data_IF_627222480672
#
_entry.id   IF_627222480672
#
_cell.length_a   1.000
_cell.length_b   1.000
_cell.length_c   1.000
_cell.angle_alpha   90.00
_cell.angle_beta   90.00
_cell.angle_gamma   90.00
#
_symmetry.space_group_name_H-M   'P 1'
#
loop_
_entity.id
_entity.type
_entity.pdbx_description
1 polymer ?
#
# COMPACT_ATOMS: atom_id res chain seq x y z
N UNK A 1 4.05 15.71 -18.67
CA UNK A 1 3.10 16.94 -17.73
C UNK A 1 3.16 16.65 -16.34
N UNK A 2 3.88 17.41 -15.32
CA UNK A 2 3.69 17.17 -14.16
C UNK A 2 2.34 16.72 -13.24
N UNK A 3 2.68 16.42 -11.66
CA UNK A 3 1.43 16.13 -11.09
C UNK A 3 0.55 17.08 -11.06
N UNK A 4 1.25 18.63 -10.55
CA UNK A 4 0.22 19.47 -10.57
C UNK A 4 -0.26 20.04 -12.20
N UNK A 5 -0.05 20.27 -13.24
CA UNK A 5 -0.71 20.49 -14.12
C UNK A 5 -1.54 19.48 -14.50
N UNK A 6 -1.12 18.45 -13.75
CA UNK A 6 -2.17 17.04 -14.30
C UNK A 6 -3.36 17.25 -13.35
N UNK A 7 -3.46 17.42 -11.94
CA UNK A 7 -4.27 17.78 -11.22
C UNK A 7 -5.24 19.40 -11.73
N UNK A 8 -4.47 20.10 -11.66
CA UNK A 8 -5.30 21.29 -12.36
C UNK A 8 -6.14 21.26 -13.63
N UNK A 9 -5.82 20.17 -14.24
CA UNK A 9 -6.31 19.54 -15.66
C UNK A 9 -7.79 18.64 -15.18
N UNK A 10 -7.93 18.48 -14.02
CA UNK A 10 -9.11 17.49 -13.26
C UNK A 10 -9.96 18.27 -12.49
N UNK A 11 -11.16 18.03 -12.49
CA UNK A 11 -11.78 18.12 -11.18
C UNK A 11 -12.06 17.91 -9.73
N UNK A 12 -10.96 17.41 -9.48
CA UNK A 12 -11.16 16.76 -8.11
C UNK A 12 -11.06 18.07 -6.88
N UNK A 13 -11.80 18.12 -5.81
CA UNK A 13 -11.41 18.48 -4.54
C UNK A 13 -10.56 18.94 -4.58
N UNK A 14 -10.62 20.33 -4.14
CA UNK A 14 -9.54 21.20 -3.94
C UNK A 14 -8.70 21.21 -2.84
N UNK A 15 -9.21 20.58 -1.84
CA UNK A 15 -8.26 19.85 -0.53
C UNK A 15 -7.98 18.87 -0.69
N UNK A 16 -8.50 17.43 -1.46
CA UNK A 16 -8.04 16.28 -1.90
C UNK A 16 -6.41 16.47 -2.91
N UNK A 17 -6.88 17.44 -3.50
CA UNK A 17 -5.02 18.27 -4.78
C UNK A 17 -4.24 18.35 -3.49
N UNK A 18 -4.60 19.75 -2.69
CA UNK A 18 -3.51 19.92 -1.36
C UNK A 18 -3.04 19.03 -0.49
N UNK A 19 -3.65 17.82 -0.10
CA UNK A 19 -3.57 16.46 0.25
C UNK A 19 -2.34 15.90 -0.71
N UNK A 20 -3.04 15.40 -1.97
CA UNK A 20 -2.23 14.70 -3.14
C UNK A 20 -0.77 15.30 -3.26
N UNK A 21 -0.82 16.60 -3.01
CA UNK A 21 0.76 17.57 -2.93
C UNK A 21 1.26 17.18 -1.79
N UNK A 22 1.12 17.39 -0.69
CA UNK A 22 1.80 17.01 0.70
C UNK A 22 2.21 15.84 0.74
N UNK A 23 1.59 14.70 -0.12
CA UNK A 23 2.31 13.58 -0.21
C UNK A 23 3.16 13.36 -1.20
N UNK A 24 3.37 14.06 -2.22
CA UNK A 24 4.19 14.27 -3.34
C UNK A 24 5.11 14.90 -2.72
N UNK A 25 5.49 16.41 -1.66
CA UNK A 25 6.56 16.68 -1.06
C UNK A 25 7.22 16.04 -0.10
N UNK A 26 6.01 15.22 0.67
CA UNK A 26 7.14 14.07 1.82
C UNK A 26 7.45 12.87 0.93
N UNK A 27 7.50 12.61 -0.22
CA UNK A 27 7.88 11.15 -0.63
C UNK A 27 9.03 11.77 -1.24
N UNK A 28 9.11 13.15 -1.83
CA UNK A 28 10.60 13.55 -2.36
C UNK A 28 11.60 13.54 -1.58
N UNK A 29 10.99 14.19 0.07
CA UNK A 29 11.82 14.52 1.31
C UNK A 29 12.40 13.20 1.67
N UNK A 30 11.48 12.14 2.00
CA UNK A 30 11.83 10.51 2.00
C UNK A 30 12.92 9.91 1.15
N UNK A 31 12.44 10.19 -0.21
CA UNK A 31 13.55 9.34 -1.19
C UNK A 31 14.92 10.13 -1.37
N UNK A 32 15.07 11.77 -1.05
CA UNK A 32 16.53 12.13 -0.48
C UNK A 32 17.17 11.00 0.10
N UNK A 33 16.79 11.00 1.78
CA UNK A 33 16.81 10.79 2.90
C UNK A 33 17.21 8.94 2.49
N UNK A 34 16.53 8.32 1.65
CA UNK A 34 16.87 6.66 1.50
C UNK A 34 17.68 6.49 0.60
N UNK A 35 18.37 7.62 -0.14
CA UNK A 35 19.55 8.24 -1.15
C UNK A 35 20.97 8.62 -0.41
N UNK A 36 20.79 9.33 0.77
CA UNK A 36 21.97 9.42 1.66
C UNK A 36 22.57 8.41 2.35
N UNK A 37 24.00 8.55 1.45
CA UNK A 37 24.82 7.54 1.80
C UNK A 37 25.41 7.39 3.52
N UNK A 38 24.86 7.80 4.36
CA UNK A 38 24.98 8.25 6.27
C UNK A 38 24.38 6.89 6.64
N UNK A 39 25.76 6.49 6.83
CA UNK A 39 25.99 4.92 7.93
C UNK A 39 25.09 4.45 9.00
N UNK A 40 25.03 5.68 9.44
CA UNK A 40 23.53 5.87 10.74
C UNK A 40 22.40 6.10 10.34
N UNK A 41 22.02 5.89 9.22
CA UNK A 41 20.56 6.36 8.93
C UNK A 41 19.96 4.83 9.01
N UNK A 42 20.72 3.65 8.87
CA UNK A 42 20.53 2.28 8.76
C UNK A 42 20.06 1.47 9.72
N UNK A 43 19.83 -0.14 10.01
CA UNK A 43 19.42 -0.26 11.17
C UNK A 43 18.85 -0.24 11.93
N UNK A 44 18.39 -1.52 13.26
CA UNK A 44 17.46 -1.10 14.11
C UNK A 44 17.54 0.62 15.10
N UNK A 45 16.09 0.84 15.29
CA UNK A 45 16.50 2.00 16.72
C UNK A 45 16.86 1.30 18.02
N UNK A 46 16.64 0.50 18.00
CA UNK A 46 16.94 -0.59 19.72
C UNK A 46 15.54 -0.32 20.15
N UNK A 47 14.58 -0.14 19.57
CA UNK A 47 13.19 -0.49 19.98
C UNK A 47 11.72 -0.64 19.39
N UNK A 48 11.10 -1.19 19.96
CA UNK A 48 9.59 -1.89 19.55
C UNK A 48 8.54 -0.95 19.51
N UNK A 49 7.81 -1.14 18.38
CA UNK A 49 6.61 -0.47 18.14
C UNK A 49 5.55 -1.31 19.26
N UNK A 50 4.24 -0.66 19.35
CA UNK A 50 3.42 -1.20 20.04
C UNK A 50 2.67 -2.41 19.48
N UNK A 51 3.73 -2.75 18.51
CA UNK A 51 2.87 -4.19 17.70
C UNK A 51 3.96 -5.09 18.38
N UNK A 52 4.67 -4.49 18.74
CA UNK A 52 6.10 -5.52 19.09
C UNK A 52 6.94 -5.51 18.13
N UNK A 53 6.76 -5.29 16.89
CA UNK A 53 7.76 -5.19 15.91
C UNK A 53 9.01 -4.36 16.04
N UNK A 54 10.17 -4.78 15.69
CA UNK A 54 11.31 -3.82 15.70
C UNK A 54 11.36 -2.97 14.61
N UNK A 55 11.87 -1.86 14.90
CA UNK A 55 11.04 -0.48 14.11
C UNK A 55 12.71 -0.09 14.04
N UNK A 56 13.03 0.58 12.71
CA UNK A 56 13.86 0.65 12.28
C UNK A 56 14.50 2.39 11.93
N UNK A 57 15.73 3.02 11.89
CA UNK A 57 15.58 4.19 12.25
C UNK A 57 14.46 5.32 11.15
N UNK A 58 14.88 4.43 9.85
CA UNK A 58 14.34 5.01 8.82
C UNK A 58 12.64 5.28 8.82
N UNK A 59 12.25 4.51 9.47
CA UNK A 59 10.48 4.24 9.79
C UNK A 59 10.15 5.10 10.69
N UNK A 60 10.88 6.03 11.67
CA UNK A 60 10.88 7.30 12.81
C UNK A 60 10.86 8.67 12.10
N UNK A 61 12.47 8.28 10.60
CA UNK A 61 12.24 9.42 10.09
C UNK A 61 11.18 9.52 9.09
N UNK A 62 10.83 8.37 8.61
CA UNK A 62 9.68 8.94 7.60
C UNK A 62 8.50 9.23 7.87
N UNK A 63 7.70 8.68 9.19
CA UNK A 63 6.77 9.17 10.05
C UNK A 63 6.68 10.23 10.73
N UNK A 64 8.06 11.23 10.74
CA UNK A 64 8.26 12.07 11.37
C UNK A 64 8.55 13.71 9.87
N UNK A 65 9.23 12.89 8.67
CA UNK A 65 8.34 13.89 7.55
C UNK A 65 7.37 14.08 7.18
N UNK A 66 6.42 12.89 6.86
CA UNK A 66 4.75 12.95 6.41
C UNK A 66 3.78 14.09 7.49
N UNK A 67 3.97 13.35 9.09
CA UNK A 67 3.58 14.38 10.12
C UNK A 67 3.89 15.72 9.86
N UNK A 68 5.41 15.96 9.83
CA UNK A 68 5.51 17.36 9.52
C UNK A 68 5.09 18.33 8.42
N UNK A 69 5.08 17.38 7.09
CA UNK A 69 4.39 17.67 6.14
C UNK A 69 2.61 18.19 5.53
N UNK A 70 1.99 17.08 6.53
CA UNK A 70 0.55 17.27 6.99
C UNK A 70 0.26 18.32 8.07
N UNK A 71 0.84 18.63 9.28
CA UNK A 71 0.79 19.64 9.93
C UNK A 71 0.95 21.20 9.44
N UNK A 72 1.04 21.39 7.83
CA UNK A 72 0.94 22.66 7.40
C UNK A 72 -0.30 22.44 6.28
N UNK A 73 -0.99 21.56 6.34
CA UNK A 73 -2.03 21.38 5.40
C UNK A 73 -3.41 21.53 6.57
N UNK A 74 -4.39 22.68 6.01
CA UNK A 74 -4.92 23.22 7.26
C UNK A 74 -6.24 22.28 7.04
N UNK A 75 -6.56 21.65 5.79
CA UNK A 75 -7.69 20.74 6.00
C UNK A 75 -7.51 19.32 6.51
N UNK A 76 -6.51 18.71 7.16
CA UNK A 76 -6.11 17.73 7.65
C UNK A 76 -6.75 17.67 9.08
N UNK A 77 -7.52 16.98 9.20
CA UNK A 77 -7.90 17.11 11.13
C UNK A 77 -6.94 15.83 11.63
N UNK A 78 -6.47 15.15 11.21
CA UNK A 78 -6.10 13.73 12.58
C UNK A 78 -5.42 13.05 11.28
N UNK A 79 -4.02 12.43 11.66
CA UNK A 79 -2.97 11.05 11.39
C UNK A 79 -3.59 9.65 12.11
N UNK A 80 -3.18 8.86 11.29
CA UNK A 80 -3.60 7.51 12.45
C UNK A 80 -1.59 7.15 11.01
N UNK A 81 -0.99 7.11 12.19
CA UNK A 81 0.95 6.11 11.28
C UNK A 81 0.56 4.82 11.64
N UNK A 82 1.16 3.53 11.53
CA UNK A 82 1.38 2.28 11.92
C UNK A 82 2.36 2.60 13.31
N UNK A 83 3.38 3.95 13.03
CA UNK A 83 4.49 4.09 13.83
C UNK A 83 3.66 4.91 15.12
N UNK A 84 2.43 5.25 15.23
CA UNK A 84 2.25 5.77 16.43
C UNK A 84 1.14 4.92 17.38
N UNK A 85 0.62 5.11 18.39
CA UNK A 85 0.41 4.35 19.23
C UNK A 85 -1.33 4.86 19.15
N UNK A 86 -1.45 6.03 19.25
CA UNK A 86 -2.53 6.92 18.74
C UNK A 86 -2.88 7.80 17.63
N UNK A 87 -4.32 7.92 17.73
CA UNK A 87 -4.18 9.12 16.52
C UNK A 87 -3.80 10.72 16.89
N UNK A 88 -2.76 11.17 16.16
CA UNK A 88 -2.48 12.57 16.17
C UNK A 88 -3.41 13.88 15.75
N UNK A 89 -3.80 14.33 16.20
CA UNK A 89 -4.94 15.84 16.04
C UNK A 89 -3.67 16.32 15.21
N UNK A 90 -3.78 17.32 14.39
CA UNK A 90 -3.22 18.12 13.61
C UNK A 90 -4.00 19.78 13.70
N UNK A 91 -5.29 19.24 13.12
CA UNK A 91 -6.21 20.72 13.24
C UNK A 91 -7.68 20.39 13.08
N UNK A 92 -8.76 20.79 14.69
CA UNK A 92 -9.48 20.35 14.80
C UNK A 92 -10.54 20.79 14.16
N UNK A 93 -10.07 21.82 12.51
CA UNK A 93 -11.23 22.37 11.69
C UNK A 93 -11.38 21.81 10.49
N UNK A 94 -10.20 20.82 10.14
CA UNK A 94 -9.65 19.90 9.70
C UNK A 94 -11.06 18.76 9.05
N UNK A 95 -11.01 18.57 7.63
CA UNK A 95 -12.42 17.74 7.61
C UNK A 95 -11.89 16.21 6.76
N UNK A 96 -10.96 16.24 6.92
CA UNK A 96 -10.31 15.05 6.13
C UNK A 96 -8.99 14.05 7.40
N UNK A 97 -9.10 12.90 7.32
CA UNK A 97 -8.30 12.06 8.09
C UNK A 97 -6.92 11.28 7.25
N UNK A 98 -6.28 11.13 7.34
CA UNK A 98 -5.00 10.31 7.13
C UNK A 98 -4.56 9.33 7.38
N UNK A 99 -5.00 8.18 6.73
CA UNK A 99 -4.29 6.94 7.69
C UNK A 99 -2.95 6.15 6.87
N UNK A 100 -1.49 6.55 7.08
CA UNK A 100 -0.40 6.15 6.46
C UNK A 100 0.26 4.56 7.21
N UNK A 101 0.90 4.25 6.19
CA UNK A 101 1.97 3.37 6.53
C UNK A 101 3.58 4.15 6.00
N UNK A 102 3.67 4.84 6.88
CA UNK A 102 5.24 5.78 6.02
C UNK A 102 6.14 5.35 5.62
N UNK A 103 6.89 3.69 5.85
CA UNK A 103 7.75 3.24 5.04
C UNK A 103 7.55 1.82 5.28
N UNK A 104 6.34 1.40 4.42
CA UNK A 104 6.02 -0.44 4.43
C UNK A 104 8.01 -0.93 3.77
N UNK A 105 7.63 -2.25 4.00
CA UNK A 105 8.41 -3.28 4.01
C UNK A 105 10.15 -2.49 4.65
N UNK A 106 10.26 -1.62 5.75
CA UNK A 106 11.43 -1.24 6.45
C UNK A 106 12.29 -2.26 6.05
N UNK A 107 11.93 -3.69 6.75
CA UNK A 107 13.43 -4.51 6.62
C UNK A 107 14.00 -4.94 5.71
N UNK A 108 13.41 -4.93 4.20
CA UNK A 108 14.44 -4.99 3.16
C UNK A 108 15.46 -3.59 2.98
N UNK A 109 15.14 -2.43 3.79
CA UNK A 109 16.18 -1.53 3.46
C UNK A 109 17.78 -1.58 3.64
N UNK A 110 18.36 -2.28 4.17
CA UNK A 110 19.58 -3.15 4.90
C UNK A 110 20.23 -3.49 3.30
N UNK A 111 19.29 -3.81 2.81
CA UNK A 111 19.15 -5.00 1.49
C UNK A 111 19.05 -4.65 0.33
N UNK A 112 18.80 -3.26 0.74
CA UNK A 112 18.47 -2.33 -0.80
C UNK A 112 17.57 -3.02 -1.88
N UNK A 113 16.78 -3.30 -0.92
CA UNK A 113 14.90 -3.93 -2.14
C UNK A 113 13.92 -3.14 -1.50
N UNK A 114 13.22 -2.56 -2.61
CA UNK A 114 12.22 -1.54 -3.03
C UNK A 114 11.09 -1.51 -1.44
N UNK A 115 11.21 -0.37 -0.76
CA UNK A 115 10.02 -0.18 -0.19
C UNK A 115 9.33 0.22 -0.35
N UNK A 116 8.21 1.09 0.62
CA UNK A 116 7.24 2.05 0.05
C UNK A 116 6.64 2.50 1.43
N UNK A 117 5.87 3.97 0.75
CA UNK A 117 4.95 4.59 2.05
C UNK A 117 3.36 4.46 1.29
N UNK A 118 2.60 4.15 2.18
CA UNK A 118 1.04 3.64 1.89
C UNK A 118 0.13 4.82 2.96
N UNK A 119 -0.95 5.15 1.82
CA UNK A 119 -2.03 6.62 2.21
C UNK A 119 -3.32 5.63 1.76
N UNK A 120 -4.05 6.17 3.16
CA UNK A 120 -5.66 6.53 2.97
C UNK A 120 -6.63 7.56 3.18
N UNK A 121 -7.38 8.35 2.72
CA UNK A 121 -7.77 9.38 3.22
C UNK A 121 -9.08 9.27 3.40
N UNK A 122 -10.05 9.55 4.43
CA UNK A 122 -11.16 9.31 4.52
C UNK A 122 -11.66 11.10 5.10
N UNK A 123 -13.09 11.38 4.60
CA UNK A 123 -13.48 12.61 5.31
C UNK A 123 -13.94 12.06 6.76
N UNK A 124 -13.48 13.06 7.74
CA UNK A 124 -13.62 13.16 9.18
C UNK A 124 -15.13 13.09 9.18
N UNK A 125 -15.31 11.86 10.33
CA UNK A 125 -16.63 11.76 10.69
C UNK A 125 -16.61 11.25 12.07
N UNK A 126 -17.91 11.66 12.99
CA UNK A 126 -18.25 10.42 13.99
C UNK A 126 -17.77 9.13 14.08
N UNK A 127 -17.41 8.26 13.27
CA UNK A 127 -16.79 7.23 13.58
C UNK A 127 -15.34 7.06 13.28
N UNK A 128 -14.58 8.40 12.93
CA UNK A 128 -12.87 8.80 13.00
C UNK A 128 -12.64 8.11 11.85
N UNK A 129 -11.62 7.07 11.85
CA UNK A 129 -11.00 5.72 11.37
C UNK A 129 -11.79 4.68 11.33
N UNK A 130 -12.52 4.39 11.92
CA UNK A 130 -13.29 3.21 12.02
C UNK A 130 -14.38 3.35 10.92
N UNK A 131 -14.27 3.69 9.61
CA UNK A 131 -14.89 3.36 8.54
C UNK A 131 -14.51 2.38 7.48
N UNK A 132 -15.50 1.89 6.47
CA UNK A 132 -15.26 0.49 5.44
C UNK A 132 -14.29 1.71 4.44
N UNK A 133 -13.20 0.67 4.50
CA UNK A 133 -12.33 1.40 2.79
C UNK A 133 -13.07 1.75 1.98
N UNK A 134 -14.13 1.89 1.60
CA UNK A 134 -14.67 1.80 0.27
C UNK A 134 -15.56 3.20 0.41
N UNK A 135 -15.00 3.84 1.44
CA UNK A 135 -15.38 5.78 1.94
C UNK A 135 -13.97 6.57 1.52
N UNK A 136 -13.28 5.94 1.08
CA UNK A 136 -11.53 6.58 1.03
C UNK A 136 -11.97 7.80 0.08
N UNK A 137 -11.76 9.36 0.21
CA UNK A 137 -11.31 9.89 -0.82
C UNK A 137 -10.20 9.64 -2.11
N UNK A 138 -9.61 9.35 -1.55
CA UNK A 138 -8.02 9.15 -2.37
C UNK A 138 -7.15 7.88 -1.69
N UNK A 139 -6.64 6.97 -2.20
CA UNK A 139 -5.32 5.99 -1.95
C UNK A 139 -4.21 6.42 -2.79
N UNK A 140 -3.54 6.62 -1.91
CA UNK A 140 -1.92 6.80 -2.81
C UNK A 140 -1.07 5.72 -1.93
N UNK A 141 0.17 5.09 -2.88
CA UNK A 141 1.34 4.59 -2.44
C UNK A 141 2.32 5.43 -3.40
N UNK A 142 3.62 5.46 -2.58
CA UNK A 142 5.00 5.08 -3.10
C UNK A 142 5.80 4.50 -3.05
N UNK A 143 6.28 4.25 -4.14
CA UNK A 143 7.55 2.94 -4.30
C UNK A 143 9.13 3.92 -4.08
N UNK A 144 9.67 3.03 -3.73
CA UNK A 144 11.20 3.44 -3.69
C UNK A 144 12.09 2.86 -4.10
N UNK A 145 12.43 2.76 -5.54
CA UNK A 145 13.13 1.49 -6.01
C UNK A 145 14.12 1.99 -6.76
N UNK A 146 14.44 1.62 -7.84
CA UNK A 146 15.37 2.43 -9.12
C UNK A 146 14.82 3.55 -9.67
N UNK A 147 13.81 4.23 -9.52
CA UNK A 147 12.74 5.39 -9.22
C UNK A 147 11.54 5.55 -8.45
N UNK A 148 11.96 6.55 -7.61
CA UNK A 148 10.21 6.83 -6.83
C UNK A 148 9.08 6.82 -7.93
N UNK A 149 8.03 6.42 -7.48
CA UNK A 149 6.52 5.95 -8.47
C UNK A 149 5.54 6.22 -7.29
N UNK A 150 5.03 6.99 -7.42
CA UNK A 150 3.52 7.87 -6.83
C UNK A 150 2.47 7.62 -7.83
N UNK A 151 1.31 6.48 -7.09
CA UNK A 151 0.04 5.87 -7.78
C UNK A 151 -0.66 6.39 -6.80
N UNK A 152 -1.89 6.46 -7.37
CA UNK A 152 -2.96 7.04 -6.40
C UNK A 152 -4.20 6.63 -7.33
N UNK A 153 -5.31 6.78 -6.73
CA UNK A 153 -6.35 6.61 -7.25
C UNK A 153 -7.54 7.53 -6.34
N UNK A 154 -8.45 8.11 -7.11
CA UNK A 154 -9.51 8.87 -6.95
C UNK A 154 -10.57 8.71 -7.93
N UNK A 155 -11.86 8.58 -7.79
CA UNK A 155 -12.95 8.56 -7.80
C UNK A 155 -13.18 7.26 -9.43
N UNK A 156 -12.59 6.16 -8.72
CA UNK A 156 -12.29 4.81 -9.93
C UNK A 156 -11.18 5.06 -10.73
N UNK A 157 -10.49 6.02 -11.04
CA UNK A 157 -9.43 6.25 -12.05
C UNK A 157 -8.24 6.24 -11.47
N UNK A 158 -6.92 5.40 -11.84
CA UNK A 158 -5.62 5.16 -11.04
C UNK A 158 -4.38 5.86 -11.85
N UNK A 159 -3.52 6.18 -11.69
CA UNK A 159 -2.63 7.16 -12.21
C UNK A 159 -1.37 7.40 -11.68
N UNK A 160 -0.41 6.96 -12.11
CA UNK A 160 1.01 6.47 -11.97
C UNK A 160 1.92 7.44 -12.30
N UNK A 161 2.79 8.24 -11.71
CA UNK A 161 3.62 9.28 -11.64
C UNK A 161 5.49 9.02 -11.46
N UNK A 162 6.22 9.16 -12.06
CA UNK A 162 7.55 8.98 -12.15
C UNK A 162 8.76 9.87 -11.65
N UNK A 163 9.05 10.03 -10.65
CA UNK A 163 10.36 11.25 -10.32
C UNK A 163 11.17 11.42 -11.10
N UNK A 164 10.84 12.58 -11.54
CA UNK A 164 12.29 13.26 -12.41
C UNK A 164 13.08 13.55 -11.37
N UNK A 165 14.35 12.82 -11.34
CA UNK A 165 15.77 12.96 -10.00
C UNK A 165 16.51 14.67 -10.76
N UNK A 166 16.07 14.96 -12.05
CA UNK A 166 16.89 16.47 -12.53
C UNK A 166 16.32 17.62 -11.82
N UNK A 167 14.56 17.75 -12.31
CA UNK A 167 13.79 18.47 -11.91
C UNK A 167 12.93 18.35 -10.60
N UNK A 168 13.11 17.11 -9.46
CA UNK A 168 11.87 17.03 -8.58
C UNK A 168 10.27 16.85 -8.58
N UNK A 169 9.92 16.47 -10.09
CA UNK A 169 8.98 16.03 -10.33
C UNK A 169 8.17 15.37 -10.17
N UNK A 170 7.30 14.95 -10.16
CA UNK A 170 6.72 13.81 -10.62
C UNK A 170 6.38 14.25 -12.19
N UNK A 171 6.17 12.97 -12.84
CA UNK A 171 6.09 13.49 -14.25
C UNK A 171 5.40 12.03 -14.96
N UNK A 172 3.38 12.12 -15.05
CA UNK A 172 2.94 11.51 -15.49
C UNK A 172 3.29 9.95 -16.41
N UNK A 173 3.66 9.01 -15.98
CA UNK A 173 4.42 7.75 -16.59
C UNK A 173 2.95 6.77 -16.88
N UNK A 174 1.83 6.76 -16.11
CA UNK A 174 1.14 5.65 -16.69
C UNK A 174 -0.47 6.87 -16.34
N UNK A 175 -0.97 6.21 -17.12
CA UNK A 175 -2.21 7.50 -17.42
C UNK A 175 -3.64 6.21 -17.16
N UNK A 176 -4.29 6.14 -16.51
CA UNK A 176 -5.97 5.47 -15.95
C UNK A 176 -5.46 3.93 -15.96
N UNK A 177 -4.17 3.69 -15.14
CA UNK A 177 -3.80 2.28 -15.16
C UNK A 177 -4.95 1.09 -14.81
N UNK A 178 -4.46 0.49 -15.80
CA UNK A 178 -5.79 -1.31 -15.95
C UNK A 178 -5.02 -2.39 -15.86
N UNK A 179 -5.25 -3.10 -14.40
CA UNK A 179 -4.77 -4.37 -14.22
C UNK A 179 -5.14 -5.49 -15.20
N UNK A 180 -4.06 -6.27 -15.90
CA UNK A 180 -4.35 -7.02 -17.04
C UNK A 180 -5.74 -8.45 -15.98
N UNK A 181 -6.75 -8.72 -16.40
CA UNK A 181 -7.57 -9.63 -15.97
C UNK A 181 -7.59 -10.62 -15.54
N UNK A 182 -5.99 -11.30 -16.23
CA UNK A 182 -5.44 -12.46 -15.69
C UNK A 182 -3.58 -12.21 -15.68
N UNK A 183 -2.93 -13.04 -15.63
CA UNK A 183 -1.59 -13.22 -14.85
C UNK A 183 -1.20 -14.44 -14.65
N UNK A 184 0.42 -14.49 -14.63
CA UNK A 184 1.00 -15.32 -14.52
C UNK A 184 2.27 -15.79 -13.01
N UNK A 185 1.78 -14.62 -12.10
CA UNK A 185 2.62 -14.36 -11.32
C UNK A 185 2.09 -14.46 -9.63
N UNK A 186 2.48 -15.19 -9.33
CA UNK A 186 1.57 -15.41 -8.16
C UNK A 186 3.02 -14.79 -6.92
N UNK A 187 2.74 -14.11 -5.85
CA UNK A 187 3.12 -13.43 -4.96
C UNK A 187 2.93 -14.23 -3.33
N UNK A 188 3.85 -15.08 -2.59
CA UNK A 188 3.19 -15.44 -1.22
C UNK A 188 4.52 -15.99 -0.86
N UNK A 189 5.18 -15.91 0.49
CA UNK A 189 5.93 -16.93 1.13
C UNK A 189 6.13 -18.27 1.37
N UNK A 190 6.11 -18.75 0.46
CA UNK A 190 5.59 -20.27 0.13
C UNK A 190 6.17 -20.93 1.62
N UNK A 191 7.06 -20.65 2.66
CA UNK A 191 7.77 -21.05 3.86
C UNK A 191 6.73 -21.24 5.26
N UNK A 192 5.19 -20.49 4.42
CA UNK A 192 4.34 -20.81 5.79
C UNK A 192 3.14 -22.01 5.01
N UNK A 193 3.38 -22.58 4.01
CA UNK A 193 2.52 -23.59 3.54
C UNK A 193 1.70 -24.30 4.82
N UNK A 194 2.33 -25.34 5.46
CA UNK A 194 2.20 -25.92 6.69
C UNK A 194 1.09 -24.99 7.71
N UNK A 195 1.15 -23.76 7.47
CA UNK A 195 0.63 -22.90 8.91
C UNK A 195 -0.67 -21.85 8.07
N UNK A 196 -1.61 -22.06 6.71
CA UNK A 196 -2.09 -21.25 6.13
C UNK A 196 -3.28 -21.82 5.88
N UNK A 197 -4.46 -21.73 5.07
CA UNK A 197 -5.42 -22.52 4.64
C UNK A 197 -5.48 -23.24 4.02
N UNK A 198 -6.09 -24.24 4.11
CA UNK A 198 -6.06 -25.16 3.01
C UNK A 198 -6.47 -24.96 1.90
N UNK A 199 -7.09 -24.20 1.37
CA UNK A 199 -7.98 -23.48 0.63
C UNK A 199 -6.68 -22.71 -0.98
N UNK A 200 -5.61 -21.92 -0.09
CA UNK A 200 -4.58 -21.48 -0.64
C UNK A 200 -3.43 -22.17 -1.17
N UNK A 201 -3.24 -23.24 -0.27
CA UNK A 201 -2.56 -24.50 -0.62
C UNK A 201 -2.95 -25.03 -2.00
N UNK A 202 -4.23 -25.13 -1.71
CA UNK A 202 -4.34 -26.10 -3.36
C UNK A 202 -4.72 -25.11 -5.01
N UNK A 203 -4.53 -23.70 -3.96
CA UNK A 203 -4.31 -23.07 -5.29
C UNK A 203 -3.02 -22.39 -5.64
N UNK A 204 -2.28 -22.39 -4.73
CA UNK A 204 -0.76 -22.79 -4.91
C UNK A 204 -0.42 -24.04 -5.79
N UNK A 205 -0.73 -25.18 -5.10
CA UNK A 205 -0.80 -26.41 -6.52
C UNK A 205 -0.89 -26.59 -7.51
N UNK A 206 -2.53 -25.94 -7.53
CA UNK A 206 -2.86 -25.45 -9.00
C UNK A 206 -1.92 -24.64 -9.80
N UNK A 207 -1.41 -23.15 -9.21
CA UNK A 207 -0.43 -22.48 -10.21
C UNK A 207 0.81 -23.37 -10.41
N UNK A 208 1.61 -24.28 -9.51
CA UNK A 208 2.40 -24.79 -9.87
C UNK A 208 2.16 -26.38 -10.87
N UNK A 209 1.16 -26.93 -10.87
CA UNK A 209 0.91 -27.93 -12.14
C UNK A 209 1.48 -27.17 -13.74
N UNK A 210 1.79 -28.48 -14.37
CA UNK A 210 2.28 -28.04 -15.44
C UNK A 210 1.34 -28.04 -16.02
N UNK A 211 1.00 -27.34 -17.63
CA UNK A 211 0.13 -27.66 -18.47
C UNK A 211 0.41 -28.73 -19.18
N UNK A 212 -0.87 -29.34 -20.42
CA UNK A 212 -0.46 -30.53 -21.09
C UNK A 212 0.63 -30.85 -22.03
N UNK A 213 1.19 -29.28 -22.26
CA UNK A 213 2.78 -29.75 -23.14
C UNK A 213 3.82 -29.63 -21.76
N UNK A 214 3.61 -29.93 -20.75
CA UNK A 214 4.82 -29.96 -19.82
C UNK A 214 5.15 -29.16 -19.29
N UNK A 215 4.51 -27.20 -19.54
CA UNK A 215 4.96 -26.50 -19.56
C UNK A 215 4.91 -25.31 -17.99
N UNK A 216 5.30 -24.49 -17.75
CA UNK A 216 5.01 -24.01 -16.63
C UNK A 216 4.13 -22.83 -16.85
N UNK A 217 2.62 -22.90 -15.93
CA UNK A 217 1.92 -21.82 -16.70
C UNK A 217 1.78 -20.86 -15.98
N UNK A 218 2.39 -20.72 -14.31
CA UNK A 218 2.64 -19.69 -13.35
C UNK A 218 3.97 -19.83 -13.09
N UNK A 219 4.54 -18.53 -12.05
CA UNK A 219 6.13 -18.16 -11.83
C UNK A 219 6.03 -17.56 -10.53
N UNK A 220 6.14 -18.14 -9.25
CA UNK A 220 6.28 -18.09 -7.70
C UNK A 220 6.99 -16.36 -8.00
N UNK A 221 6.83 -15.35 -7.60
CA UNK A 221 7.53 -14.49 -7.17
C UNK A 221 7.27 -13.28 -5.97
N UNK A 222 7.96 -13.75 -4.64
CA UNK A 222 7.63 -12.57 -3.50
C UNK A 222 9.02 -11.69 -3.20
N UNK A 223 8.61 -10.83 -3.34
CA UNK A 223 9.54 -9.11 -2.90
C UNK A 223 9.68 -9.08 -1.40
N UNK A 224 8.94 -9.39 -0.65
CA UNK A 224 8.36 -9.25 0.89
C UNK A 224 7.84 -7.96 0.84
N UNK A 225 7.54 -7.23 0.29
CA UNK A 225 7.29 -5.39 0.65
C UNK A 225 5.51 -6.01 -0.02
N UNK A 226 4.91 -5.17 0.47
CA UNK A 226 3.32 -4.81 -0.03
C UNK A 226 3.21 -4.01 -1.15
N UNK A 227 3.58 -2.92 -1.13
CA UNK A 227 3.92 -1.90 -2.41
C UNK A 227 4.80 -2.37 -3.35
N UNK A 228 5.45 -3.30 -3.24
CA UNK A 228 6.39 -3.64 -4.47
C UNK A 228 5.67 -5.06 -5.22
N UNK A 229 5.29 -5.93 -4.36
CA UNK A 229 4.64 -7.13 -4.70
C UNK A 229 3.57 -6.53 -5.44
N UNK A 230 2.93 -5.73 -4.77
CA UNK A 230 1.26 -5.29 -5.44
C UNK A 230 1.74 -4.30 -7.33
N UNK A 231 2.22 -3.64 -7.00
CA UNK A 231 2.72 -2.71 -8.28
C UNK A 231 3.40 -3.63 -9.14
N UNK A 232 4.09 -4.53 -8.74
CA UNK A 232 4.60 -5.20 -10.02
C UNK A 232 3.19 -6.27 -10.80
N UNK A 233 2.30 -6.32 -10.07
CA UNK A 233 1.28 -7.72 -10.05
C UNK A 233 0.53 -6.57 -10.66
N UNK A 234 0.17 -5.64 -9.89
CA UNK A 234 -1.00 -4.66 -10.95
C UNK A 234 -0.99 -4.06 -12.27
N UNK A 235 0.89 -3.30 -12.26
CA UNK A 235 0.95 -3.51 -13.73
C UNK A 235 1.41 -4.66 -14.75
N UNK A 236 1.67 -5.95 -14.62
CA UNK A 236 2.03 -6.88 -15.48
C UNK A 236 0.69 -8.59 -15.15
N UNK A 237 -0.33 -8.03 -14.42
CA UNK A 237 -0.99 -9.40 -14.39
C UNK A 237 -0.33 -10.15 -13.07
N UNK A 238 -1.17 -10.82 -12.27
CA UNK A 238 -0.74 -11.63 -10.83
C UNK A 238 -1.50 -11.66 -9.84
N UNK A 239 -1.16 -11.68 -9.17
CA UNK A 239 -1.65 -12.31 -7.28
C UNK A 239 -0.61 -11.93 -6.28
N UNK A 240 -1.03 -11.06 -5.54
CA UNK A 240 -0.64 -11.05 -4.02
C UNK A 240 -1.19 -11.83 -2.85
N UNK A 241 -0.87 -12.50 -2.03
CA UNK A 241 -1.14 -13.10 -0.60
C UNK A 241 -0.69 -13.47 0.39
N UNK A 242 -1.10 -12.84 1.35
CA UNK A 242 -0.95 -12.34 2.51
C UNK A 242 -1.65 -13.01 3.26
N UNK A 243 -1.48 -14.40 4.10
CA UNK A 243 -2.83 -15.05 4.91
C UNK A 243 -2.43 -14.69 5.66
N UNK A 244 -3.38 -15.27 6.55
CA UNK A 244 -3.15 -15.58 8.26
C UNK A 244 -2.59 -17.07 8.63
N UNK A 245 -1.99 -17.20 9.64
CA UNK A 245 -1.28 -18.29 9.58
C UNK A 245 -1.68 -18.85 11.23
N UNK A 246 -1.37 -20.03 11.21
CA UNK A 246 -1.49 -20.45 12.75
C UNK A 246 -0.69 -19.32 13.96
N UNK A 247 -0.21 -19.22 13.44
CA UNK A 247 0.96 -17.98 14.39
C UNK A 247 0.38 -16.78 14.88
N UNK A 248 -0.65 -16.21 13.40
CA UNK A 248 -0.92 -14.98 13.25
C UNK A 248 -2.25 -15.43 12.79
N UNK A 249 -3.12 -15.53 13.48
CA UNK A 249 -4.87 -16.22 13.22
C UNK A 249 -5.58 -14.76 12.97
N UNK A 250 -5.33 -13.69 13.53
CA UNK A 250 -5.80 -12.62 13.01
C UNK A 250 -5.36 -11.63 11.62
N UNK A 251 -4.41 -12.20 11.01
CA UNK A 251 -3.35 -11.59 9.93
C UNK A 251 -2.02 -11.10 10.17
N UNK A 252 -1.76 -10.75 9.60
CA UNK A 252 -0.20 -9.49 9.44
C UNK A 252 -0.70 -8.30 9.53
N UNK A 253 -1.21 -8.00 7.95
CA UNK A 253 -0.93 -6.90 7.25
C UNK A 253 -2.07 -6.05 7.95
N UNK A 254 -1.93 -4.39 8.04
CA UNK A 254 -3.51 -3.71 9.22
C UNK A 254 -4.28 -3.52 7.35
N UNK A 255 -5.30 -3.41 8.15
CA UNK A 255 -6.51 -3.27 7.63
C UNK A 255 -6.75 -1.65 6.88
N UNK A 256 -6.37 -0.69 7.84
CA UNK A 256 -6.83 0.49 7.49
C UNK A 256 -5.70 1.20 6.74
N UNK A 257 -4.26 1.19 7.07
CA UNK A 257 -3.36 1.80 6.47
C UNK A 257 -2.32 1.38 5.33
N UNK A 258 -2.62 -0.12 5.17
CA UNK A 258 -1.90 -1.06 4.50
C UNK A 258 -3.07 -1.74 3.25
N UNK A 259 -3.87 -2.76 3.59
CA UNK A 259 -4.66 -3.38 3.28
C UNK A 259 -5.88 -2.06 2.31
N UNK A 260 -6.55 -1.18 2.81
CA UNK A 260 -7.85 -0.66 2.71
C UNK A 260 -7.14 0.21 1.48
N UNK A 261 -5.92 1.41 1.41
CA UNK A 261 -5.57 2.07 0.19
C UNK A 261 -5.15 0.82 -1.12
N UNK A 262 -4.57 -0.04 -0.69
CA UNK A 262 -4.36 -0.85 -2.23
C UNK A 262 -5.47 -1.42 -2.75
N UNK A 263 -6.54 -2.12 -1.78
CA UNK A 263 -7.46 -2.13 -2.22
C UNK A 263 -8.39 -1.28 -3.21
N UNK A 264 -8.24 0.16 -2.50
CA UNK A 264 -9.06 0.83 -3.46
C UNK A 264 -8.19 1.05 -4.62
N UNK A 265 -7.19 1.04 -4.60
CA UNK A 265 -6.31 1.45 -6.08
C UNK A 265 -6.74 0.33 -6.87
N UNK A 266 -6.78 -0.83 -6.55
CA UNK A 266 -6.82 -2.20 -6.84
C UNK A 266 -8.21 -2.34 -7.54
N UNK A 267 -9.40 -2.05 -7.17
CA UNK A 267 -10.68 -1.43 -7.46
C UNK A 267 -10.81 -0.83 -8.74
N UNK A 268 -10.04 0.64 -8.24
CA UNK A 268 -9.51 1.90 -9.57
C UNK A 268 -9.13 1.38 -10.88
N UNK A 269 -8.46 -0.04 -10.54
CA UNK A 269 -7.63 -0.35 -11.71
C UNK A 269 -8.22 -1.84 -12.57
N UNK A 270 -9.03 -2.45 -11.86
CA UNK A 270 -9.79 -3.06 -12.24
C UNK A 270 -9.45 -4.49 -11.64
N UNK A 271 -9.19 -3.91 -10.59
CA UNK A 271 -8.30 -5.83 -9.76
C UNK A 271 -9.16 -5.91 -8.58
N UNK A 272 -9.15 -7.09 -8.06
CA UNK A 272 -10.24 -7.81 -7.04
C UNK A 272 -9.44 -7.88 -5.49
N UNK A 273 -10.08 -7.74 -4.85
CA UNK A 273 -9.11 -7.71 -3.34
C UNK A 273 -10.58 -8.35 -2.42
N UNK A 274 -9.34 -9.05 -1.26
CA UNK A 274 -10.28 -9.81 -0.25
C UNK A 274 -9.68 -10.27 0.92
N UNK A 275 -10.25 -10.39 1.85
CA UNK A 275 -9.57 -11.74 3.23
C UNK A 275 -9.81 -12.52 2.88
N UNK A 276 -10.55 -13.50 2.00
CA UNK A 276 -10.57 -14.85 1.83
C UNK A 276 -12.28 -15.01 2.31
N UNK A 277 -13.04 -14.11 2.96
CA UNK A 277 -14.55 -14.23 3.42
C UNK A 277 -15.55 -13.44 2.68
N UNK A 278 -14.61 -11.85 2.51
CA UNK A 278 -15.32 -10.95 1.87
C UNK A 278 -14.44 -9.80 1.04
N UNK A 279 -14.93 -9.13 0.69
CA UNK A 279 -14.18 -7.71 0.09
C UNK A 279 -13.56 -6.97 0.87
N UNK A 280 -12.14 -6.52 0.77
CA UNK A 280 -11.83 -5.87 1.39
C UNK A 280 -12.38 -4.65 2.42
N UNK A 281 -12.81 -3.72 1.41
CA UNK A 281 -13.10 -2.11 0.84
C UNK A 281 -14.59 -2.27 1.76
N UNK A 282 -15.34 -3.26 2.04
CA UNK A 282 -16.41 -3.71 3.03
C UNK A 282 -16.27 -4.26 4.16
N UNK A 283 -15.23 -4.25 4.79
CA UNK A 283 -14.75 -4.59 6.11
C UNK A 283 -15.00 -3.77 7.28
N UNK A 284 -15.92 -3.22 7.80
CA UNK A 284 -15.63 -2.46 9.02
C UNK A 284 -14.81 -2.23 9.88
N UNK A 285 -14.09 -1.90 9.91
CA UNK A 285 -12.85 -1.80 11.40
C UNK A 285 -13.45 -1.73 12.41
N UNK A 286 -13.10 -2.59 13.61
CA UNK A 286 -13.08 -2.52 15.00
C UNK A 286 -12.04 -2.23 16.10
N UNK A 287 -11.09 -1.37 15.85
CA UNK A 287 -10.26 -0.89 16.10
C UNK A 287 -8.89 -0.11 14.83
N UNK A 288 -8.22 0.42 15.18
CA UNK A 288 -7.61 1.41 14.02
C UNK A 288 -6.23 0.65 14.13
N UNK A 289 -5.37 -0.66 14.55
CA UNK A 289 -4.68 -1.11 14.12
C UNK A 289 -4.65 -2.70 13.80
N UNK A 290 -6.39 -2.77 13.43
CA UNK A 290 -6.96 -4.30 13.49
C UNK A 290 -5.79 -5.28 11.71
N UNK A 291 -5.38 -6.04 11.90
CA UNK A 291 -4.84 -7.03 11.02
C UNK A 291 -5.59 -7.60 10.62
N UNK A 292 -5.57 -8.04 9.12
CA UNK A 292 -6.58 -9.03 8.77
C UNK A 292 -5.48 -9.78 7.33
N UNK A 293 -6.28 -10.89 6.86
CA UNK A 293 -5.56 -11.48 5.34
C UNK A 293 -5.71 -10.86 4.66
N UNK A 294 -5.02 -10.50 3.01
CA UNK A 294 -5.08 -10.01 2.12
C UNK A 294 -4.47 -11.07 0.73
N UNK A 295 -5.65 -10.41 -0.08
CA UNK A 295 -5.44 -11.07 -1.33
C UNK A 295 -5.87 -10.05 -2.13
N UNK A 296 -4.92 -9.50 -3.37
CA UNK A 296 -5.47 -8.61 -4.32
C UNK A 296 -4.60 -9.27 -5.42
N UNK A 297 -5.30 -8.69 -6.68
CA UNK A 297 -4.37 -8.91 -7.75
C UNK A 297 -5.29 -9.46 -8.82
N UNK A 298 -5.31 -9.62 -10.16
CA UNK A 298 -6.02 -9.43 -11.55
C UNK A 298 -7.11 -10.39 -10.91
N UNK A 299 -8.62 -10.08 -11.56
CA UNK A 299 -9.84 -10.50 -11.38
C UNK A 299 -10.14 -11.83 -11.58
N UNK A 300 -9.83 -12.76 -12.39
CA UNK A 300 -9.45 -14.06 -13.12
C UNK A 300 -8.50 -14.59 -11.67
N UNK A 301 -7.23 -14.76 -11.40
CA UNK A 301 -6.90 -15.30 -10.75
C UNK A 301 -7.11 -15.23 -9.23
N UNK A 302 -7.91 -13.91 -8.20
CA UNK A 302 -8.53 -13.98 -7.15
C UNK A 302 -9.76 -14.78 -7.21
N UNK A 303 -10.86 -14.92 -8.50
CA UNK A 303 -11.98 -15.45 -8.57
C UNK A 303 -11.56 -16.57 -8.34
N UNK A 304 -10.66 -17.33 -9.40
CA UNK A 304 -9.79 -18.46 -9.13
C UNK A 304 -9.67 -19.49 -7.94
N UNK A 305 -8.68 -18.56 -6.59
CA UNK A 305 -8.10 -18.52 -5.60
C UNK A 305 -9.62 -18.98 -4.48
N UNK A 306 -10.56 -18.18 -4.92
CA UNK A 306 -12.16 -17.73 -4.28
C UNK A 306 -12.80 -19.05 -4.16
N UNK A 307 -12.61 -19.90 -5.30
CA UNK A 307 -13.41 -21.30 -6.05
C UNK A 307 -12.90 -22.51 -5.03
N UNK A 308 -11.88 -22.24 -4.33
CA UNK A 308 -11.24 -23.54 -4.01
C UNK A 308 -11.46 -23.82 -2.54
#
# INVERSE_FOLDING_TARGET
MNLTTFLDSKKYPAEINKILLGIREGSINLYKKLNEQESNLFGSAGQKNIQNEDVQKLDLIANDIFINTFSNIDCIHSVLSEEDEDVKCLNNKGNYLIAMDPLDGSSNIDVNIPVGSIFSVLTNSQKGFLQKGALQKLACYVIYGTSAMLVFAIDNEAHGFSLNMKTHEYILSHANIQTPNTGSIFSINEGNLNSISPTIVAYIEYCKKLNVDGRRTHTGRFIGSLVADFHRNMLKGGIFIYPKTSDKPEGQLRLIYECNPIAFIAKATNSLSSNLNEEILDVTPNHIHQRTAFVVGSNEMVKKLLSF
#
